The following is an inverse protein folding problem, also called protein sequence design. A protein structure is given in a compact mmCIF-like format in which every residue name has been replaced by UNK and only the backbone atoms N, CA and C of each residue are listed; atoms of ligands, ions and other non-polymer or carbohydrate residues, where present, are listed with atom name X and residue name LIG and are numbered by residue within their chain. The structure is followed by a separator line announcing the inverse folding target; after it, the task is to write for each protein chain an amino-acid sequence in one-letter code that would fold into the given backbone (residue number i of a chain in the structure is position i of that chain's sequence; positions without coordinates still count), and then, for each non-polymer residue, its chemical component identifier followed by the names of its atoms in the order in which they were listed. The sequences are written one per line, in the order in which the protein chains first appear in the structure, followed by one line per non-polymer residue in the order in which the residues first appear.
data_IF_248979090516
#
_entry.id   IF_248979090516
#
_cell.length_a   1.000
_cell.length_b   1.000
_cell.length_c   1.000
_cell.angle_alpha   90.00
_cell.angle_beta   90.00
_cell.angle_gamma   90.00
#
_symmetry.space_group_name_H-M   'P 1'
#
loop_
_entity.id
_entity.type
_entity.pdbx_description
1 polymer ?
#
# COMPACT_ATOMS: atom_id res chain seq x y z
N UNK A 1 -0.79 -25.69 5.38
CA UNK A 1 -1.50 -24.78 6.55
C UNK A 1 -0.98 -23.61 6.54
N UNK A 2 -2.31 -23.40 6.05
CA UNK A 2 -1.97 -21.78 6.11
C UNK A 2 -3.65 -20.85 6.55
N UNK A 3 -4.25 -21.06 7.99
CA UNK A 3 -5.42 -20.96 8.66
C UNK A 3 -5.06 -19.48 9.35
N UNK A 4 -3.62 -18.86 9.63
CA UNK A 4 -3.29 -18.26 10.49
C UNK A 4 -3.48 -16.71 10.10
N UNK A 5 -3.44 -16.80 8.96
CA UNK A 5 -3.64 -15.06 8.41
C UNK A 5 -5.14 -14.52 8.38
N UNK A 6 -5.52 -15.58 7.73
CA UNK A 6 -7.82 -15.39 8.03
C UNK A 6 -8.03 -14.67 9.13
N UNK A 7 -7.95 -15.47 10.47
CA UNK A 7 -8.34 -15.11 11.71
C UNK A 7 -7.84 -14.00 12.21
N UNK A 8 -6.92 -13.97 12.36
CA UNK A 8 -5.55 -12.16 12.64
C UNK A 8 -6.45 -10.96 11.94
N UNK A 9 -6.92 -11.18 10.67
CA UNK A 9 -7.87 -10.28 9.94
C UNK A 9 -9.25 -9.90 10.33
N UNK A 10 -9.92 -10.79 10.95
CA UNK A 10 -10.95 -10.82 11.55
C UNK A 10 -11.51 -9.98 12.47
N UNK A 11 -10.22 -10.84 13.41
CA UNK A 11 -9.59 -9.88 14.73
C UNK A 11 -9.59 -8.21 14.90
N UNK A 12 -8.81 -7.83 13.62
CA UNK A 12 -8.52 -6.61 13.59
C UNK A 12 -10.05 -5.76 13.04
N UNK A 13 -10.40 -6.21 11.59
CA UNK A 13 -11.29 -5.57 11.53
C UNK A 13 -12.34 -5.35 12.19
N UNK A 14 -12.74 -5.99 13.80
CA UNK A 14 -13.73 -6.04 14.46
C UNK A 14 -13.48 -4.51 15.46
N UNK A 15 -12.26 -3.96 15.54
CA UNK A 15 -11.37 -3.24 16.03
C UNK A 15 -11.15 -1.96 15.58
N UNK A 16 -11.31 -1.99 14.32
CA UNK A 16 -11.45 -0.86 13.40
C UNK A 16 -12.16 -0.24 13.58
N UNK A 17 -12.24 1.49 13.66
CA UNK A 17 -13.26 2.37 13.32
C UNK A 17 -13.57 2.86 11.85
N UNK A 18 -14.55 2.39 10.87
CA UNK A 18 -14.70 2.27 9.69
C UNK A 18 -14.97 3.56 8.88
N UNK A 19 -15.56 4.59 10.34
CA UNK A 19 -16.62 5.72 10.18
C UNK A 19 -15.56 6.96 9.22
N UNK A 20 -14.04 7.01 9.41
CA UNK A 20 -13.54 7.57 8.44
C UNK A 20 -13.69 7.13 7.35
N UNK A 21 -13.11 6.17 7.26
CA UNK A 21 -13.08 5.90 5.58
C UNK A 21 -14.35 5.52 4.86
N UNK A 22 -15.46 5.71 5.18
CA UNK A 22 -17.04 5.89 4.78
C UNK A 22 -16.83 7.50 4.56
N UNK A 23 -16.71 8.49 5.44
CA UNK A 23 -16.40 9.75 4.90
C UNK A 23 -15.69 10.07 3.97
N UNK A 24 -14.61 9.90 3.83
CA UNK A 24 -13.13 9.94 3.32
C UNK A 24 -13.73 9.68 1.60
N UNK A 25 -14.58 8.23 1.48
CA UNK A 25 -15.16 7.74 -0.14
C UNK A 25 -15.66 8.32 -0.26
N UNK A 26 -17.08 8.79 0.47
CA UNK A 26 -18.28 10.28 -0.18
C UNK A 26 -18.00 11.29 -0.61
N UNK A 27 -16.24 11.61 0.00
CA UNK A 27 -15.93 12.91 -0.14
C UNK A 27 -15.13 13.06 -1.40
N UNK A 28 -14.68 11.74 -1.82
CA UNK A 28 -13.87 11.35 -3.06
C UNK A 28 -14.75 11.34 -3.87
N UNK A 29 -15.77 10.74 -3.76
CA UNK A 29 -16.93 10.83 -4.83
C UNK A 29 -17.98 11.82 -5.42
N UNK A 30 -18.27 12.84 -4.45
CA UNK A 30 -18.85 14.46 -4.50
C UNK A 30 -17.77 14.65 -4.80
N UNK A 31 -15.89 15.01 -4.84
CA UNK A 31 -15.04 15.62 -5.57
C UNK A 31 -15.21 15.40 -6.95
N UNK A 32 -15.37 14.40 -7.12
CA UNK A 32 -14.21 13.37 -8.30
C UNK A 32 -15.42 12.81 -9.13
N UNK A 33 -16.24 12.36 -8.58
CA UNK A 33 -17.12 11.31 -9.40
C UNK A 33 -16.94 9.99 -9.41
N UNK A 34 -15.65 9.56 -8.65
CA UNK A 34 -14.90 8.25 -8.78
C UNK A 34 -14.92 7.44 -7.31
N UNK A 35 -14.30 6.35 -7.51
CA UNK A 35 -14.24 5.65 -6.78
C UNK A 35 -12.86 5.80 -6.08
N UNK A 36 -12.31 5.55 -4.71
CA UNK A 36 -11.03 5.47 -3.83
C UNK A 36 -10.16 4.63 -4.55
N UNK A 37 -10.43 3.33 -4.68
CA UNK A 37 -9.59 2.61 -5.93
C UNK A 37 -10.28 1.77 -6.72
N UNK A 38 -9.70 1.18 -7.99
CA UNK A 38 -10.59 0.36 -9.12
C UNK A 38 -10.98 -0.85 -8.42
N UNK A 39 -12.55 -1.14 -9.10
CA UNK A 39 -12.97 -2.28 -8.37
C UNK A 39 -12.82 -3.61 -9.74
N UNK A 40 -11.76 -3.52 -10.27
CA UNK A 40 -11.34 -4.93 -11.06
C UNK A 40 -9.80 -4.26 -10.84
N UNK A 41 -9.15 -6.23 -10.88
CA UNK A 41 -8.14 -6.71 -11.05
C UNK A 41 -6.84 -5.77 -11.97
N UNK A 42 -7.38 -4.80 -12.98
CA UNK A 42 -7.22 -4.07 -13.48
C UNK A 42 -6.48 -3.24 -13.44
N UNK A 43 -4.98 -3.06 -12.80
CA UNK A 43 -4.26 -1.52 -12.40
C UNK A 43 -3.84 -0.55 -13.36
N UNK A 44 -4.22 -0.49 -14.51
CA UNK A 44 -3.71 0.39 -15.75
C UNK A 44 -4.93 1.67 -15.55
N UNK A 45 -4.27 2.94 -15.60
CA UNK A 45 -4.48 4.07 -14.61
C UNK A 45 -4.21 4.30 -13.45
N UNK A 46 -3.98 3.29 -12.51
CA UNK A 46 -3.61 3.84 -11.01
C UNK A 46 -2.71 4.39 -10.43
N UNK A 47 -2.91 5.38 -9.55
CA UNK A 47 -1.87 6.28 -8.82
C UNK A 47 -1.50 5.01 -7.90
N UNK A 48 0.08 5.05 -7.74
CA UNK A 48 0.86 4.44 -6.65
C UNK A 48 0.69 5.47 -5.37
N UNK A 49 0.48 5.17 -4.30
CA UNK A 49 1.48 5.65 -2.86
C UNK A 49 2.17 5.32 -2.11
N UNK A 50 2.94 5.41 -0.95
CA UNK A 50 3.71 4.42 -0.14
C UNK A 50 3.04 5.03 1.13
N UNK A 51 2.65 4.07 1.73
CA UNK A 51 1.79 3.37 3.72
C UNK A 51 3.18 3.12 4.17
N UNK A 52 3.08 4.45 5.54
CA UNK A 52 4.68 4.37 5.87
C UNK A 52 3.74 4.11 7.68
N UNK A 53 3.85 2.87 8.21
CA UNK A 53 3.28 2.94 9.83
C UNK A 53 4.32 3.09 10.73
N UNK A 54 3.62 3.82 11.69
CA UNK A 54 4.55 4.51 12.95
C UNK A 54 4.45 3.66 14.06
N UNK A 55 2.95 3.88 14.65
CA UNK A 55 2.39 2.89 15.57
C UNK A 55 1.27 1.83 14.99
N UNK A 56 1.72 0.82 15.84
CA UNK A 56 1.07 -0.45 15.72
C UNK A 56 0.25 -1.52 16.54
N UNK A 57 -0.65 -1.66 16.67
CA UNK A 57 -0.57 -3.04 17.68
C UNK A 57 -0.72 -4.14 16.87
N UNK A 58 -1.26 -4.55 15.40
CA UNK A 58 -1.47 -5.61 14.83
C UNK A 58 -0.32 -5.87 13.86
N UNK A 59 0.10 -7.28 13.64
CA UNK A 59 1.29 -7.39 12.88
C UNK A 59 1.07 -6.85 11.20
N UNK A 60 1.83 -6.19 10.76
CA UNK A 60 1.92 -5.45 8.97
C UNK A 60 1.74 -6.73 8.48
N UNK A 61 0.70 -6.93 7.54
CA UNK A 61 1.02 -7.93 6.53
C UNK A 61 -0.08 -6.90 5.47
N UNK A 62 0.55 -7.14 4.19
CA UNK A 62 -0.67 -7.21 2.87
C UNK A 62 -2.19 -7.15 3.69
N UNK A 63 -2.40 -8.07 3.81
CA UNK A 63 -3.72 -8.11 4.06
C UNK A 63 -4.34 -7.42 5.42
N UNK A 64 -3.59 -7.08 6.32
CA UNK A 64 -3.88 -6.40 7.84
C UNK A 64 -4.07 -4.76 7.21
N UNK A 65 -2.89 -4.61 6.63
CA UNK A 65 -2.74 -3.19 6.04
C UNK A 65 -3.64 -2.84 5.01
N UNK A 66 -4.41 -3.95 4.12
CA UNK A 66 -5.35 -3.41 3.25
C UNK A 66 -6.94 -3.59 3.93
N UNK A 67 -6.90 -3.93 5.24
CA UNK A 67 -8.09 -3.24 6.15
C UNK A 67 -7.71 -2.04 6.72
N UNK A 68 -6.81 -2.00 7.20
CA UNK A 68 -6.38 -0.47 7.64
C UNK A 68 -6.18 0.60 6.87
N UNK A 69 -6.09 0.35 5.58
CA UNK A 69 -6.51 1.49 4.42
C UNK A 69 -7.57 1.52 3.84
N UNK A 70 -8.35 0.42 4.30
CA UNK A 70 -9.84 0.54 4.16
C UNK A 70 -10.74 1.22 5.13
N UNK A 71 -9.79 1.00 6.42
CA UNK A 71 -10.47 1.84 7.69
C UNK A 71 -10.47 3.73 7.37
N UNK A 72 -9.71 3.53 6.80
CA UNK A 72 -9.14 5.58 6.65
C UNK A 72 -9.86 5.82 5.34
N UNK A 73 -9.31 4.98 4.32
CA UNK A 73 -9.75 5.44 2.95
C UNK A 73 -10.93 5.02 2.61
N UNK A 74 -11.50 4.01 3.10
CA UNK A 74 -12.72 3.13 2.52
C UNK A 74 -12.37 2.26 1.47
N UNK A 75 -13.92 1.99 0.82
CA UNK A 75 -13.64 1.02 -0.52
C UNK A 75 -13.37 -0.49 0.11
N UNK A 76 -12.83 -1.29 -0.71
CA UNK A 76 -12.70 -2.78 -0.54
C UNK A 76 -10.94 -3.39 -0.26
N UNK A 77 -10.98 -3.77 1.06
CA UNK A 77 -9.47 -3.71 0.98
C UNK A 77 -8.63 -4.46 -0.38
N UNK A 78 -9.30 -5.47 -0.45
CA UNK A 78 -8.44 -6.15 -1.78
C UNK A 78 -8.66 -5.05 -2.75
N UNK A 79 -8.96 -4.08 -3.19
CA UNK A 79 -8.71 -2.67 -4.20
C UNK A 79 -7.50 -2.16 -3.94
N UNK A 80 -7.07 -2.08 -2.68
CA UNK A 80 -5.94 -1.39 -2.64
C UNK A 80 -4.64 -1.80 -3.13
N UNK A 81 -4.43 -3.09 -3.55
CA UNK A 81 -3.57 -3.60 -4.68
C UNK A 81 -1.93 -3.79 -3.36
N UNK A 82 -2.39 -4.16 -2.02
CA UNK A 82 -1.01 -3.72 -0.82
C UNK A 82 0.13 -4.59 -1.22
N UNK A 83 1.30 -4.56 -1.38
CA UNK A 83 2.38 -4.43 -1.68
C UNK A 83 3.04 -4.42 -0.71
N UNK A 84 3.93 -5.41 0.28
CA UNK A 84 5.63 -5.38 0.83
C UNK A 84 6.44 -4.98 0.76
N UNK A 85 7.16 -4.14 0.98
CA UNK A 85 8.42 -3.55 0.72
C UNK A 85 8.78 -3.72 1.64
N UNK A 86 9.43 -3.36 2.94
CA UNK A 86 10.09 -3.42 4.30
C UNK A 86 8.95 -3.46 5.24
N UNK A 87 9.88 -3.64 6.52
CA UNK A 87 9.13 -3.49 7.82
C UNK A 87 7.91 -2.32 8.66
N UNK A 88 8.11 -1.38 7.36
CA UNK A 88 7.44 -0.54 7.62
C UNK A 88 6.36 0.02 6.57
N UNK A 89 6.85 -0.19 5.66
CA UNK A 89 6.74 0.41 4.19
C UNK A 89 5.78 -0.61 3.04
N UNK A 90 4.80 0.11 2.73
CA UNK A 90 3.76 -0.54 2.15
C UNK A 90 3.58 0.21 0.61
N UNK A 91 3.32 -0.20 -0.58
CA UNK A 91 2.60 0.30 -1.34
C UNK A 91 1.40 0.06 -1.49
N UNK A 92 0.53 0.90 -2.42
CA UNK A 92 -0.80 0.60 -2.25
C UNK A 92 -1.10 1.46 -3.73
N UNK A 93 -2.72 0.65 -4.01
CA UNK A 93 -3.27 1.48 -5.50
C UNK A 93 -4.38 2.27 -4.57
N UNK A 94 -4.45 3.48 -6.22
CA UNK A 94 -5.74 4.50 -5.70
C UNK A 94 -5.79 4.61 -7.39
N UNK A 95 -7.24 4.84 -7.44
CA UNK A 95 -8.01 5.06 -8.72
C UNK A 95 -7.27 5.68 -9.86
N UNK A 96 -6.96 6.69 -9.26
CA UNK A 96 -6.67 7.97 -10.15
C UNK A 96 -5.49 9.09 -9.31
N UNK A 97 -4.81 9.73 -9.95
CA UNK A 97 -4.22 10.77 -9.57
C UNK A 97 -4.77 11.88 -8.56
N UNK A 98 -5.70 12.39 -9.61
CA UNK A 98 -6.76 12.89 -8.40
C UNK A 98 -6.60 12.75 -6.88
N UNK A 99 -7.46 11.78 -6.79
CA UNK A 99 -7.62 10.63 -5.51
C UNK A 99 -6.27 10.74 -4.72
N UNK A 100 -5.00 10.14 -5.08
CA UNK A 100 -3.56 10.31 -4.91
C UNK A 100 -3.29 11.53 -4.13
N UNK A 101 -3.45 12.43 -4.62
CA UNK A 101 -3.13 13.81 -4.25
C UNK A 101 -3.79 14.42 -2.96
N UNK A 102 -5.34 13.87 -3.08
CA UNK A 102 -6.55 13.75 -1.95
C UNK A 102 -5.67 13.02 -0.93
N UNK A 103 -5.49 11.45 -1.00
CA UNK A 103 -4.80 11.13 -0.45
C UNK A 103 -3.30 11.32 0.78
N UNK A 104 -2.37 12.14 -0.27
CA UNK A 104 -1.49 12.67 0.42
C UNK A 104 -1.63 13.82 1.14
N UNK A 105 -2.59 14.80 0.73
CA UNK A 105 -3.03 15.70 1.50
C UNK A 105 -3.22 15.45 2.97
N UNK A 106 -3.76 14.67 3.62
CA UNK A 106 -3.83 13.96 4.61
C UNK A 106 -3.09 14.07 5.68
N UNK A 107 -1.73 13.64 4.63
CA UNK A 107 -0.52 13.21 5.40
C UNK A 107 -0.32 12.09 6.58
N UNK A 108 -0.88 12.39 7.49
CA UNK A 108 -1.12 11.03 8.25
C UNK A 108 -2.38 10.64 8.86
N UNK A 109 -3.09 9.62 8.84
CA UNK A 109 -4.12 9.18 9.60
C UNK A 109 -3.92 8.50 11.17
N UNK A 110 -4.72 8.44 12.01
CA UNK A 110 -4.51 8.49 13.55
C UNK A 110 -5.59 7.44 13.94
N UNK A 111 -5.44 6.59 14.64
CA UNK A 111 -6.11 5.35 14.79
C UNK A 111 -6.20 5.07 16.07
N UNK A 112 -7.02 4.48 17.47
CA UNK A 112 -6.65 3.49 18.21
C UNK A 112 -5.40 2.66 18.17
N UNK A 113 -5.51 2.04 17.29
CA UNK A 113 -4.89 0.49 17.02
C UNK A 113 -3.73 1.23 15.94
N UNK A 114 -3.40 2.15 15.19
CA UNK A 114 -2.58 2.22 14.54
C UNK A 114 -2.36 4.08 13.81
N UNK A 115 -1.08 4.52 13.56
CA UNK A 115 -1.01 5.28 12.40
C UNK A 115 -0.56 5.26 11.18
N UNK A 116 -0.79 6.09 10.20
CA UNK A 116 0.09 5.68 8.77
C UNK A 116 0.08 6.71 7.84
N UNK A 117 1.12 7.09 7.82
CA UNK A 117 1.81 8.10 7.20
C UNK A 117 1.26 8.35 5.62
N UNK A 118 1.04 8.50 4.72
CA UNK A 118 1.24 9.08 3.13
C UNK A 118 2.41 9.12 2.52
N UNK A 119 3.01 8.92 1.77
CA UNK A 119 3.97 9.67 0.90
C UNK A 119 3.49 9.31 -0.97
N UNK A 120 3.93 10.16 -1.58
CA UNK A 120 4.12 9.86 -3.50
C UNK A 120 5.17 8.57 -3.51
N UNK A 121 4.66 7.76 -4.17
CA UNK A 121 5.51 6.57 -4.27
C UNK A 121 6.08 6.85 -5.76
N UNK A 122 7.65 7.50 -5.41
CA UNK A 122 9.01 7.78 -5.88
C UNK A 122 9.67 6.17 -6.45
N UNK A 123 9.76 5.77 -8.09
CA UNK A 123 9.45 4.73 -8.78
C UNK A 123 10.91 4.18 -8.63
N UNK A 124 12.30 5.00 -7.83
CA UNK A 124 13.71 5.06 -7.43
C UNK A 124 13.95 3.50 -6.83
N UNK A 125 13.03 2.99 -6.20
CA UNK A 125 13.58 2.09 -5.38
C UNK A 125 13.30 0.58 -6.81
N UNK A 126 12.13 0.60 -7.35
CA UNK A 126 12.21 -0.28 -9.13
C UNK A 126 13.46 -0.34 -9.56
N UNK A 127 13.80 0.37 -9.52
CA UNK A 127 15.35 1.22 -10.26
C UNK A 127 16.31 0.52 -9.77
N UNK A 128 16.42 1.06 -8.48
CA UNK A 128 17.55 0.58 -7.80
C UNK A 128 17.71 -1.10 -7.78
N UNK A 129 16.57 -1.79 -7.73
CA UNK A 129 16.70 -3.10 -7.52
C UNK A 129 17.15 -3.89 -9.10
N UNK A 130 16.86 -3.02 -9.91
CA UNK A 130 16.91 -3.11 -11.48
C UNK A 130 18.30 -2.58 -11.63
N UNK A 131 18.75 -2.00 -11.35
CA UNK A 131 20.18 -1.24 -11.24
C UNK A 131 21.05 -2.58 -10.46
N UNK A 132 20.72 -2.58 -8.67
CA UNK A 132 21.43 -3.64 -7.67
C UNK A 132 21.52 -4.95 -9.07
N UNK A 133 20.59 -5.49 -9.60
CA UNK A 133 20.45 -6.78 -10.51
C UNK A 133 21.23 -6.66 -11.78
N UNK A 134 21.48 -5.87 -12.71
CA UNK A 134 22.16 -5.48 -13.49
C UNK A 134 24.07 -5.41 -13.05
N UNK A 135 24.32 -4.95 -12.11
CA UNK A 135 25.45 -4.82 -11.53
C UNK A 135 25.59 -5.87 -10.92
N UNK A 136 24.86 -6.89 -10.21
CA UNK A 136 25.37 -8.50 -10.50
C UNK A 136 25.85 -9.41 -11.04
N UNK A 137 24.80 -9.04 -12.36
CA UNK A 137 24.51 -9.80 -13.51
C UNK A 137 26.44 -9.54 -14.53
N UNK A 138 26.80 -8.43 -14.09
CA UNK A 138 27.71 -7.79 -14.63
C UNK A 138 29.26 -8.26 -13.99
N UNK A 139 29.12 -8.38 -12.42
CA UNK A 139 30.58 -8.79 -11.49
C UNK A 139 30.33 -10.56 -11.74
N UNK A 140 28.94 -11.10 -12.47
CA UNK A 140 29.13 -12.61 -12.87
C UNK A 140 30.10 -12.69 -13.58
N UNK A 141 29.88 -11.83 -14.73
CA UNK A 141 30.90 -12.05 -16.47
C UNK A 141 31.70 -11.93 -16.39
N UNK A 142 32.23 -11.21 -15.06
CA UNK A 142 34.11 -10.39 -14.62
C UNK A 142 34.44 -11.96 -14.76
N UNK A 143 34.06 -12.88 -13.63
CA UNK A 143 34.70 -13.82 -13.15
C UNK A 143 34.96 -15.02 -13.79
N UNK A 144 34.38 -15.37 -15.14
CA UNK A 144 34.31 -15.92 -15.93
C UNK A 144 35.35 -15.72 -17.41
N UNK A 145 35.35 -13.94 -17.31
CA UNK A 145 37.01 -14.04 -17.94
C UNK A 145 38.22 -13.83 -17.65
N UNK A 146 38.35 -14.22 -16.43
CA UNK A 146 39.53 -13.82 -15.79
C UNK A 146 40.09 -15.62 -15.77
N UNK A 147 39.43 -16.36 -15.99
CA UNK A 147 39.99 -17.51 -15.83
C UNK A 147 40.27 -18.16 -17.56
N UNK A 148 41.44 -17.32 -18.17
CA UNK A 148 41.51 -18.32 -19.15
C UNK A 148 43.30 -17.50 -18.76
#
# INVERSE_FOLDING_TARGET
MATGDGELAIELVGKLDLAPGIRFREEVCQLFGSPVHHPSSNVDGSFFLLATFGRYTFRLTPTSVSFALASCLGGSPNGFHVEFLNEHHFRFSISCKKVGFLVYALRRFIDSSFDVYFHLWNNSVAYWEKEKRLWEEEQGKRVEQSSF
#
